data_IF_160854316858
#
_entry.id   IF_160854316858
#
_cell.length_a   1.000
_cell.length_b   1.000
_cell.length_c   1.000
_cell.angle_alpha   90.00
_cell.angle_beta   90.00
_cell.angle_gamma   90.00
#
_symmetry.space_group_name_H-M   'P 1'
#
loop_
_entity.id
_entity.type
_entity.pdbx_description
1 polymer ?
#
# COMPACT_ATOMS: atom_id res chain seq x y z
N UNK A 1 -20.56 -19.15 -70.69
CA UNK A 1 -19.52 -18.67 -69.88
C UNK A 1 -19.34 -17.44 -68.61
N UNK A 2 -20.57 -17.67 -67.68
CA UNK A 2 -20.85 -16.89 -66.88
C UNK A 2 -20.34 -17.09 -65.05
N UNK A 3 -19.42 -18.42 -65.30
CA UNK A 3 -19.35 -18.97 -63.55
C UNK A 3 -17.91 -17.89 -63.35
N UNK A 4 -17.03 -16.94 -64.14
CA UNK A 4 -15.83 -16.90 -63.10
C UNK A 4 -16.69 -15.05 -62.23
N UNK A 5 -17.37 -14.59 -62.37
CA UNK A 5 -17.92 -13.27 -62.01
C UNK A 5 -18.38 -13.56 -60.33
N UNK A 6 -19.08 -14.62 -60.25
CA UNK A 6 -19.97 -15.30 -59.12
C UNK A 6 -18.26 -15.97 -58.47
N UNK A 7 -17.32 -16.52 -59.00
CA UNK A 7 -16.39 -16.80 -58.07
C UNK A 7 -15.70 -15.73 -57.36
N UNK A 8 -15.50 -14.76 -57.84
CA UNK A 8 -14.19 -13.62 -57.30
C UNK A 8 -15.61 -12.68 -56.49
N UNK A 9 -17.08 -12.39 -56.55
CA UNK A 9 -17.53 -12.47 -55.96
C UNK A 9 -17.75 -13.00 -54.20
N UNK A 10 -17.06 -14.19 -54.57
CA UNK A 10 -17.21 -15.00 -53.09
C UNK A 10 -16.30 -15.47 -52.61
N UNK A 11 -14.98 -15.43 -53.34
CA UNK A 11 -13.49 -15.08 -52.78
C UNK A 11 -13.68 -13.45 -51.83
N UNK A 12 -14.21 -12.32 -53.10
CA UNK A 12 -14.09 -11.09 -52.30
C UNK A 12 -14.57 -10.75 -51.02
N UNK A 13 -15.84 -11.70 -50.60
CA UNK A 13 -16.67 -11.94 -49.58
C UNK A 13 -15.91 -12.66 -48.22
N UNK A 14 -15.30 -13.74 -48.45
CA UNK A 14 -14.38 -14.53 -48.00
C UNK A 14 -12.91 -14.03 -47.49
N UNK A 15 -12.60 -12.85 -47.80
CA UNK A 15 -11.25 -11.97 -47.84
C UNK A 15 -11.82 -11.17 -46.99
N UNK A 16 -13.28 -10.55 -47.28
CA UNK A 16 -13.38 -9.79 -46.45
C UNK A 16 -13.83 -9.70 -45.14
N UNK A 17 -14.48 -10.73 -45.07
CA UNK A 17 -15.19 -11.27 -43.75
C UNK A 17 -13.54 -11.99 -42.80
N UNK A 18 -12.47 -12.83 -43.55
CA UNK A 18 -11.00 -12.91 -42.63
C UNK A 18 -10.53 -11.75 -41.85
N UNK A 19 -10.36 -10.71 -43.00
CA UNK A 19 -9.86 -9.67 -42.20
C UNK A 19 -11.12 -8.78 -41.23
N UNK A 20 -11.90 -8.77 -41.23
CA UNK A 20 -13.00 -8.27 -40.46
C UNK A 20 -12.94 -9.82 -39.05
N UNK A 21 -12.86 -10.83 -38.89
CA UNK A 21 -12.54 -11.76 -37.95
C UNK A 21 -11.03 -11.13 -37.39
N UNK A 22 -9.91 -11.06 -38.45
CA UNK A 22 -8.65 -10.63 -37.68
C UNK A 22 -8.47 -9.31 -37.06
N UNK A 23 -9.47 -8.54 -37.39
CA UNK A 23 -9.57 -7.20 -36.59
C UNK A 23 -10.18 -6.95 -35.17
N UNK A 24 -11.32 -8.06 -35.15
CA UNK A 24 -11.68 -8.12 -33.96
C UNK A 24 -10.87 -9.08 -33.09
N UNK A 25 -9.94 -9.91 -33.51
CA UNK A 25 -9.14 -10.86 -32.94
C UNK A 25 -8.30 -9.90 -32.46
N UNK A 26 -7.46 -8.23 -33.31
CA UNK A 26 -6.71 -7.93 -32.61
C UNK A 26 -7.09 -6.57 -31.73
N UNK A 27 -8.34 -6.10 -32.07
CA UNK A 27 -8.88 -5.43 -30.59
C UNK A 27 -9.19 -5.99 -29.47
N UNK A 28 -9.48 -7.10 -29.56
CA UNK A 28 -9.60 -7.81 -28.60
C UNK A 28 -8.28 -8.30 -27.45
N UNK A 29 -7.47 -8.48 -28.62
CA UNK A 29 -6.26 -8.75 -27.54
C UNK A 29 -5.72 -7.56 -26.91
N UNK A 30 -6.08 -6.20 -27.56
CA UNK A 30 -5.36 -5.18 -27.24
C UNK A 30 -6.35 -4.72 -25.81
N UNK A 31 -7.70 -4.97 -26.16
CA UNK A 31 -8.61 -4.46 -24.42
C UNK A 31 -7.68 -5.44 -23.46
N UNK A 32 -7.71 -6.69 -23.95
CA UNK A 32 -7.66 -7.97 -22.59
C UNK A 32 -6.02 -7.71 -22.31
N UNK A 33 -4.93 -7.00 -23.17
CA UNK A 33 -3.65 -6.69 -22.62
C UNK A 33 -3.83 -5.38 -22.03
N UNK A 34 -4.65 -4.51 -22.01
CA UNK A 34 -4.95 -3.06 -21.37
C UNK A 34 -5.23 -3.50 -20.13
N UNK A 35 -6.26 -4.14 -19.92
CA UNK A 35 -7.15 -4.51 -18.67
C UNK A 35 -6.34 -5.30 -17.49
N UNK A 36 -5.27 -6.29 -18.41
CA UNK A 36 -4.40 -6.99 -17.82
C UNK A 36 -3.50 -6.10 -16.56
N UNK A 37 -2.80 -5.18 -17.43
CA UNK A 37 -1.90 -4.26 -17.05
C UNK A 37 -2.56 -3.34 -15.99
N UNK A 38 -3.46 -2.65 -16.07
CA UNK A 38 -4.31 -2.06 -15.21
C UNK A 38 -4.43 -3.13 -13.51
N UNK A 39 -5.24 -4.06 -14.06
CA UNK A 39 -5.54 -5.04 -12.62
C UNK A 39 -3.80 -5.67 -12.39
N UNK A 40 -2.63 -5.89 -12.62
CA UNK A 40 -1.65 -6.00 -12.16
C UNK A 40 -0.71 -4.44 -11.84
N UNK A 41 -0.88 -3.47 -11.99
CA UNK A 41 -0.70 -2.36 -11.28
C UNK A 41 -1.08 -1.93 -10.15
N UNK A 42 -2.60 -2.22 -10.04
CA UNK A 42 -3.70 -2.43 -8.75
C UNK A 42 -3.16 -3.35 -7.74
N UNK A 43 -2.80 -4.72 -8.22
CA UNK A 43 -2.82 -5.35 -7.51
C UNK A 43 -0.97 -5.71 -6.81
N UNK A 44 -0.52 -4.92 -7.69
CA UNK A 44 0.52 -4.38 -6.79
C UNK A 44 1.25 -3.65 -6.11
N UNK A 45 0.01 -2.65 -6.29
CA UNK A 45 -0.33 -1.75 -4.86
C UNK A 45 -0.50 -1.87 -3.66
N UNK A 46 -1.92 -2.37 -3.92
CA UNK A 46 -2.50 -3.00 -3.04
C UNK A 46 -1.35 -4.56 -2.13
N UNK A 47 -0.54 -4.67 -2.47
CA UNK A 47 0.44 -5.57 -1.87
C UNK A 47 1.68 -5.12 -1.28
N UNK A 48 1.65 -3.84 -1.81
CA UNK A 48 2.76 -3.29 -1.08
C UNK A 48 2.44 -2.13 -0.30
N UNK A 49 1.23 -1.91 -0.15
CA UNK A 49 0.53 -1.30 1.09
C UNK A 49 0.23 -2.37 2.29
N UNK A 50 0.26 -3.84 1.76
CA UNK A 50 0.11 -4.60 3.05
C UNK A 50 1.42 -4.94 3.46
N UNK A 51 2.36 -4.82 2.35
CA UNK A 51 3.85 -5.24 3.02
C UNK A 51 4.38 -3.89 4.13
N UNK A 52 3.87 -2.32 3.78
CA UNK A 52 4.14 -1.67 4.41
C UNK A 52 3.32 -1.59 6.18
N UNK A 53 1.82 -1.83 6.02
CA UNK A 53 1.22 -2.34 7.52
C UNK A 53 1.77 -3.08 7.56
N UNK A 54 2.71 -4.22 7.32
CA UNK A 54 3.25 -5.55 8.35
C UNK A 54 4.60 -4.94 8.57
N UNK A 55 4.95 -4.23 8.04
CA UNK A 55 6.24 -3.20 8.59
C UNK A 55 6.30 -2.36 9.58
N UNK A 56 4.92 -2.06 9.72
CA UNK A 56 4.79 -0.82 10.94
C UNK A 56 4.16 -1.38 12.22
N UNK A 57 3.21 -2.30 11.53
CA UNK A 57 3.10 -3.58 12.59
C UNK A 57 4.34 -4.31 13.40
N UNK A 58 5.29 -4.55 12.79
CA UNK A 58 6.56 -5.16 13.80
C UNK A 58 7.11 -3.76 14.26
N UNK A 59 7.30 -2.91 13.59
CA UNK A 59 8.33 -1.32 13.94
C UNK A 59 7.82 -1.33 15.60
N UNK A 60 6.13 -0.50 15.22
CA UNK A 60 5.44 -0.49 16.33
C UNK A 60 5.77 -1.44 17.69
N UNK A 61 5.28 -2.69 17.21
CA UNK A 61 5.60 -3.91 18.19
C UNK A 61 7.20 -3.76 18.96
N UNK A 62 8.15 -3.75 18.34
CA UNK A 62 9.18 -3.37 19.21
C UNK A 62 9.49 -2.74 19.40
N UNK A 63 9.01 -0.85 19.39
CA UNK A 63 9.10 0.20 19.74
C UNK A 63 8.32 -0.06 21.26
N UNK A 64 7.23 -0.68 21.47
CA UNK A 64 6.68 -0.80 22.55
C UNK A 64 6.86 -1.69 23.28
N UNK A 65 7.74 -3.14 22.86
CA UNK A 65 8.30 -3.71 23.80
C UNK A 65 9.71 -2.96 24.54
N UNK A 66 10.51 -2.55 23.50
CA UNK A 66 11.49 -1.64 24.19
C UNK A 66 11.55 -0.92 25.37
N UNK A 67 10.00 -0.08 25.13
CA UNK A 67 9.55 0.94 26.25
C UNK A 67 8.94 0.18 27.49
N UNK A 68 8.35 -0.59 27.03
CA UNK A 68 8.41 -1.68 28.18
C UNK A 68 9.04 -2.24 29.37
N UNK A 69 10.12 -2.99 28.43
CA UNK A 69 11.14 -3.58 29.01
C UNK A 69 12.06 -2.33 29.68
N UNK A 70 12.40 -1.09 29.08
CA UNK A 70 13.35 -0.24 30.05
C UNK A 70 12.34 0.50 31.36
N UNK A 71 10.80 0.57 31.69
CA UNK A 71 9.89 0.77 32.34
C UNK A 71 10.30 -0.32 33.77
N UNK A 72 10.18 -1.66 33.20
CA UNK A 72 10.22 -3.06 33.92
C UNK A 72 11.21 -3.05 34.80
N UNK A 73 12.59 -2.71 33.77
CA UNK A 73 13.88 -3.15 34.22
C UNK A 73 14.52 -1.39 34.76
N UNK A 74 14.28 -0.43 34.48
CA UNK A 74 14.81 0.79 34.83
C UNK A 74 16.39 1.14 34.42
N UNK A 75 16.31 0.33 32.89
CA UNK A 75 17.18 0.92 31.96
C UNK A 75 17.15 2.27 31.60
N UNK A 76 17.60 3.23 31.31
CA UNK A 76 17.91 4.00 31.18
C UNK A 76 17.78 4.05 29.74
N UNK A 77 16.37 4.22 29.00
CA UNK A 77 15.94 4.66 27.57
C UNK A 77 17.12 4.87 27.23
N UNK A 78 18.09 4.28 25.87
CA UNK A 78 18.92 4.52 24.75
C UNK A 78 17.76 5.24 23.70
N UNK A 79 17.40 6.72 23.96
CA UNK A 79 17.07 7.69 23.69
C UNK A 79 16.85 8.05 22.09
N UNK A 80 18.16 7.57 21.79
CA UNK A 80 18.41 7.70 20.51
C UNK A 80 17.82 6.41 19.71
N UNK A 81 17.51 5.21 20.34
CA UNK A 81 17.03 3.85 20.03
C UNK A 81 15.74 3.90 19.71
N UNK A 82 15.41 4.99 20.63
CA UNK A 82 13.92 5.05 20.95
C UNK A 82 13.53 5.98 19.39
N UNK A 83 13.86 7.04 19.38
CA UNK A 83 13.54 7.98 18.24
C UNK A 83 14.19 7.83 16.66
N UNK A 84 14.98 6.48 17.03
CA UNK A 84 15.55 5.92 15.67
C UNK A 84 14.28 5.43 15.10
N UNK A 85 13.46 4.24 16.09
CA UNK A 85 12.55 3.88 15.95
C UNK A 85 11.07 4.31 15.77
N UNK A 86 10.93 5.56 16.51
CA UNK A 86 9.94 6.92 16.30
C UNK A 86 9.93 7.52 14.52
N UNK A 87 11.17 7.77 14.14
CA UNK A 87 11.40 7.91 12.72
C UNK A 87 11.20 7.00 11.71
N UNK A 88 11.58 5.89 12.08
CA UNK A 88 10.86 4.83 10.79
C UNK A 88 9.49 4.24 11.14
N UNK A 89 8.83 4.31 12.11
CA UNK A 89 7.25 4.32 12.30
C UNK A 89 6.94 5.52 11.43
N UNK A 90 7.29 6.83 11.28
CA UNK A 90 6.76 7.86 10.50
C UNK A 90 7.07 8.02 9.55
N UNK A 91 8.36 7.25 8.93
CA UNK A 91 8.83 6.94 7.41
C UNK A 91 7.82 5.97 6.33
N UNK A 92 7.06 4.74 7.68
CA UNK A 92 6.74 3.71 7.27
C UNK A 92 4.89 4.48 6.98
N UNK A 93 4.35 5.54 7.94
CA UNK A 93 3.23 6.22 8.01
C UNK A 93 3.07 6.72 6.93
N UNK A 94 4.03 7.47 6.23
CA UNK A 94 4.15 8.52 5.35
C UNK A 94 4.78 7.63 4.00
N UNK A 95 4.55 6.65 3.89
CA UNK A 95 4.69 5.80 2.12
C UNK A 95 3.43 4.76 2.58
N UNK A 96 2.78 4.56 3.78
CA UNK A 96 1.40 3.93 3.36
C UNK A 96 0.65 5.44 2.99
N UNK A 97 0.35 6.61 3.31
CA UNK A 97 -0.25 7.75 3.13
C UNK A 97 -0.30 7.91 1.39
N UNK A 98 1.16 8.00 0.92
CA UNK A 98 1.52 8.30 -0.66
C UNK A 98 0.89 6.99 -1.26
N UNK A 99 0.76 5.54 -0.89
CA UNK A 99 0.33 4.19 -1.85
C UNK A 99 -0.98 4.39 -1.72
N UNK A 100 -1.82 5.14 -0.16
CA UNK A 100 -3.31 4.71 -0.13
C UNK A 100 -3.89 6.38 -1.17
N UNK A 101 -3.47 7.19 -1.38
CA UNK A 101 -3.44 8.21 -2.44
C UNK A 101 -3.29 7.81 -3.72
N UNK A 102 -2.03 6.96 -4.19
CA UNK A 102 -2.04 6.46 -5.38
C UNK A 102 -3.13 5.41 -5.51
N UNK A 103 -2.88 4.56 -4.82
CA UNK A 103 -4.59 3.76 -4.99
C UNK A 103 -6.14 4.49 -5.27
N UNK A 104 -6.66 5.34 -4.31
CA UNK A 104 -7.50 6.57 -4.52
C UNK A 104 -7.45 7.27 -5.73
N UNK A 105 -6.09 7.13 -6.41
CA UNK A 105 -6.33 8.25 -7.71
C UNK A 105 -6.25 6.92 -9.17
N UNK A 106 -5.77 5.31 -8.74
CA UNK A 106 -5.83 4.52 -9.97
C UNK A 106 -7.08 4.04 -10.04
N UNK A 107 -7.86 3.67 -8.77
CA UNK A 107 -9.09 3.26 -8.50
C UNK A 107 -10.40 3.50 -8.11
N UNK A 108 -10.43 5.34 -7.97
CA UNK A 108 -11.20 6.15 -7.54
C UNK A 108 -11.76 5.72 -5.76
N UNK A 109 -12.45 7.04 -5.79
CA UNK A 109 -12.61 7.20 -4.34
C UNK A 109 -13.29 6.67 -3.55
N UNK A 110 -14.04 5.10 -3.72
CA UNK A 110 -14.81 4.34 -3.25
C UNK A 110 -14.09 3.01 -3.23
N UNK A 111 -12.72 2.37 -3.48
CA UNK A 111 -12.22 1.49 -3.53
C UNK A 111 -11.54 1.29 -2.44
N UNK A 112 -10.52 2.42 -1.25
CA UNK A 112 -9.54 2.23 -0.85
C UNK A 112 -9.77 1.17 0.30
N UNK A 113 -8.96 0.42 0.69
CA UNK A 113 -8.89 -0.45 2.04
C UNK A 113 -8.86 0.17 3.29
N UNK A 114 -8.88 1.49 3.51
CA UNK A 114 -8.35 2.53 4.06
C UNK A 114 -8.23 3.85 4.09
N UNK A 115 -8.31 4.79 5.12
CA UNK A 115 -8.49 6.22 4.82
C UNK A 115 -6.94 6.60 4.73
N UNK A 116 -6.82 7.68 4.29
CA UNK A 116 -5.60 8.94 4.52
C UNK A 116 -6.07 9.23 6.37
N UNK A 117 -7.07 9.44 6.35
CA UNK A 117 -7.71 9.61 7.40
C UNK A 117 -7.63 8.69 8.59
N UNK A 118 -7.55 7.76 8.76
CA UNK A 118 -7.31 6.31 9.83
C UNK A 118 -5.84 6.12 10.09
N UNK A 119 -5.17 6.32 8.85
CA UNK A 119 -3.43 6.87 9.13
C UNK A 119 -3.45 7.95 9.97
N UNK A 120 -3.62 9.17 9.87
CA UNK A 120 -3.43 10.07 10.64
C UNK A 120 -3.76 9.91 12.17
N UNK A 121 -4.79 8.99 12.19
CA UNK A 121 -5.71 9.03 13.57
C UNK A 121 -4.45 8.02 14.26
N UNK A 122 -3.99 6.97 13.92
CA UNK A 122 -3.13 5.91 13.86
C UNK A 122 -1.93 6.67 14.26
N UNK A 123 -1.16 7.85 13.51
CA UNK A 123 0.23 8.73 13.97
C UNK A 123 -0.27 8.98 15.38
N UNK A 124 -1.45 10.12 15.39
CA UNK A 124 -2.13 10.32 16.55
C UNK A 124 -2.05 9.81 17.98
N UNK A 125 -2.57 8.05 17.73
CA UNK A 125 -2.51 7.54 18.83
C UNK A 125 -1.16 7.28 19.13
N UNK A 126 0.08 6.62 18.12
CA UNK A 126 1.08 6.26 18.44
C UNK A 126 2.02 7.32 19.00
N UNK A 127 1.98 9.13 18.39
CA UNK A 127 2.48 9.73 19.16
C UNK A 127 2.42 9.91 20.48
N UNK A 128 0.86 10.33 21.27
CA UNK A 128 0.63 9.72 22.69
C UNK A 128 0.89 8.87 23.09
N UNK A 129 1.02 7.60 23.11
CA UNK A 129 1.60 6.75 23.64
C UNK A 129 2.68 6.65 23.54
N UNK A 130 3.60 6.95 22.60
CA UNK A 130 5.26 7.67 23.39
C UNK A 130 4.93 8.54 24.27
N UNK A 131 4.50 9.83 24.16
CA UNK A 131 4.62 10.68 25.20
C UNK A 131 4.27 10.72 26.59
N UNK A 132 3.38 9.50 26.68
CA UNK A 132 2.61 8.90 27.59
C UNK A 132 3.43 8.36 28.60
N UNK A 133 4.35 7.05 27.98
CA UNK A 133 5.93 6.60 28.76
C UNK A 133 6.67 7.18 28.74
N UNK A 134 6.94 8.50 28.26
CA UNK A 134 8.26 9.32 28.38
C UNK A 134 8.20 9.78 29.34
N UNK A 135 6.32 10.62 29.95
CA UNK A 135 6.22 11.51 31.04
C UNK A 135 6.33 10.26 32.06
N UNK A 136 5.88 9.00 32.19
CA UNK A 136 6.12 7.96 33.03
C UNK A 136 7.83 7.52 33.06
N UNK A 137 8.34 7.68 32.37
CA UNK A 137 9.50 7.23 32.73
C UNK A 137 10.34 8.45 33.39
N UNK A 138 10.41 9.90 32.91
CA UNK A 138 10.73 11.21 33.82
C UNK A 138 10.17 10.63 34.75
N UNK A 139 8.84 10.85 35.53
CA UNK A 139 8.24 10.67 36.80
C UNK A 139 9.40 9.58 38.05
N UNK A 140 9.88 8.58 37.37
CA UNK A 140 10.11 7.38 38.11
C UNK A 140 11.32 7.89 38.26
N UNK A 141 12.24 8.21 37.59
CA UNK A 141 13.21 8.96 37.96
C UNK A 141 13.81 10.26 38.71
N UNK A 142 12.36 10.85 38.54
CA UNK A 142 12.33 11.78 39.99
C UNK A 142 12.22 11.50 41.55
N UNK A 143 11.63 10.32 41.58
CA UNK A 143 11.61 9.40 42.91
C UNK A 143 13.13 9.70 43.55
N UNK A 144 13.33 10.55 44.04
CA UNK A 144 14.31 9.58 45.17
C UNK A 144 14.30 8.83 45.87
N UNK A 145 14.88 7.72 45.94
CA UNK A 145 14.95 6.51 47.30
C UNK A 145 15.12 7.16 48.63
N UNK A 146 14.09 7.49 49.07
CA UNK A 146 14.87 7.73 50.34
C UNK A 146 14.45 6.80 51.13
N UNK A 147 16.17 6.25 51.66
CA UNK A 147 16.57 4.96 52.40
C UNK A 147 17.35 6.51 53.54
#
# INVERSE_FOLDING_TARGET
MTLLPMYKRKLYLFGLLSTFILLIALASAAISAHLTRTNLAQAQLAQSLLSEHQQLSSISYRLFKQLTDELIFGKNANQAKVRNKQQQIENSLNRIKSLELAQREALGLEATLGSVEDTDELEALIQSIVEEFRAIALSNDSTPLNH
#
